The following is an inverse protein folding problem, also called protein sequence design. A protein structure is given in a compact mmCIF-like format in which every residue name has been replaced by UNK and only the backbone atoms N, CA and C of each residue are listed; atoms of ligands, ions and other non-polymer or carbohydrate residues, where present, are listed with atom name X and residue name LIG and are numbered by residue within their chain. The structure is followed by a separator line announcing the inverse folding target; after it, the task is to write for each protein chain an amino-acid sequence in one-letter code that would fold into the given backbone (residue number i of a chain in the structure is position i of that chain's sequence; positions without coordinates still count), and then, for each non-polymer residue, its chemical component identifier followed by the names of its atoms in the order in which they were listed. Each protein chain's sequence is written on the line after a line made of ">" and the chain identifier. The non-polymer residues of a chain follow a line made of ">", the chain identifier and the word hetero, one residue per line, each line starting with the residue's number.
data_IF_134528036394
#
_entry.id   IF_134528036394
#
_cell.length_a   1.000
_cell.length_b   1.000
_cell.length_c   1.000
_cell.angle_alpha   90.00
_cell.angle_beta   90.00
_cell.angle_gamma   90.00
#
_symmetry.space_group_name_H-M   'P 1'
#
loop_
_entity.id
_entity.type
_entity.pdbx_description
1 polymer ?
#
# COMPACT_ATOMS: atom_id res chain seq x y z
N UNK A 1 -16.62 -10.57 3.55
CA UNK A 1 -15.01 -9.85 3.98
C UNK A 1 -14.75 -8.86 3.32
N UNK A 2 -13.83 -7.75 4.33
CA UNK A 2 -13.71 -6.75 3.70
C UNK A 2 -13.42 -6.18 2.75
N UNK A 3 -13.40 -4.86 2.05
CA UNK A 3 -12.84 -4.69 0.82
C UNK A 3 -11.48 -3.67 1.07
N UNK A 4 -10.63 -3.93 0.59
CA UNK A 4 -9.22 -3.39 0.40
C UNK A 4 -8.76 -3.34 -0.89
N UNK A 5 -7.63 -1.96 -0.69
CA UNK A 5 -7.00 -1.35 -1.98
C UNK A 5 -5.63 -2.27 -1.91
N UNK A 6 -5.44 -2.66 -2.91
CA UNK A 6 -3.89 -3.88 -3.74
C UNK A 6 -3.48 -2.94 -4.35
N UNK A 7 -2.00 -2.43 -4.10
CA UNK A 7 -0.82 -2.07 -5.08
C UNK A 7 0.01 -2.86 -5.28
N UNK A 8 -0.11 -2.99 -6.40
CA UNK A 8 1.02 -4.00 -7.48
C UNK A 8 2.24 -3.02 -8.28
N UNK A 9 3.55 -3.52 -7.86
CA UNK A 9 4.78 -2.82 -8.36
C UNK A 9 5.23 -4.33 -8.84
N UNK A 10 5.37 -3.98 -10.58
CA UNK A 10 6.72 -5.11 -11.24
C UNK A 10 7.91 -4.93 -10.08
N UNK A 11 8.46 -6.81 -9.78
CA UNK A 11 10.10 -6.90 -9.43
C UNK A 11 10.98 -6.40 -10.41
N UNK A 12 11.62 -5.31 -10.52
CA UNK A 12 13.04 -4.84 -10.92
C UNK A 12 13.97 -4.93 -9.85
N UNK A 13 14.89 -4.84 -10.51
CA UNK A 13 16.50 -4.86 -10.04
C UNK A 13 16.76 -3.64 -9.23
N UNK A 14 15.94 -2.83 -8.86
CA UNK A 14 15.70 -1.11 -8.42
C UNK A 14 15.47 -1.51 -6.86
N UNK A 15 15.26 -0.17 -5.83
CA UNK A 15 14.55 -0.33 -4.77
C UNK A 15 13.02 -0.26 -4.96
N UNK A 16 12.35 -1.07 -4.00
CA UNK A 16 10.73 -1.06 -4.37
C UNK A 16 10.19 0.22 -3.71
N UNK A 17 9.68 1.05 -4.23
CA UNK A 17 8.76 2.43 -3.87
C UNK A 17 7.64 1.73 -3.06
N UNK A 18 7.02 0.60 -3.18
CA UNK A 18 6.09 0.34 -2.10
C UNK A 18 6.17 -0.72 -0.89
N UNK A 19 7.48 -1.10 -1.23
CA UNK A 19 8.03 -1.53 0.04
C UNK A 19 8.54 -0.50 1.49
N UNK A 20 8.82 0.63 0.57
CA UNK A 20 9.21 2.15 1.10
C UNK A 20 8.26 2.47 1.97
N UNK A 21 7.09 2.63 0.94
CA UNK A 21 5.38 2.91 1.11
C UNK A 21 4.87 2.05 2.46
N UNK A 22 4.89 0.46 2.27
CA UNK A 22 4.60 -0.24 3.46
C UNK A 22 5.31 -0.02 4.42
N UNK A 23 6.76 0.40 4.71
CA UNK A 23 7.63 0.54 5.72
C UNK A 23 6.88 2.01 6.56
N UNK A 24 7.03 2.69 5.59
CA UNK A 24 6.68 4.50 6.28
C UNK A 24 5.20 4.34 6.27
N UNK A 25 4.53 3.87 5.94
CA UNK A 25 2.88 3.23 6.61
C UNK A 25 2.37 2.50 7.85
N UNK A 26 3.37 1.99 8.13
CA UNK A 26 3.96 1.17 9.31
C UNK A 26 4.24 1.08 10.88
N UNK A 27 5.14 2.40 10.69
CA UNK A 27 5.34 3.52 11.65
C UNK A 27 4.65 4.81 11.61
N UNK A 28 3.88 4.98 10.73
CA UNK A 28 3.02 6.05 10.87
C UNK A 28 1.38 5.69 11.59
N UNK A 29 1.54 4.26 11.92
CA UNK A 29 0.33 3.73 12.29
C UNK A 29 -0.36 3.92 13.63
N UNK A 30 -1.92 4.41 13.19
CA UNK A 30 -2.35 4.90 14.45
C UNK A 30 -2.23 6.82 14.47
N UNK A 31 -2.01 7.14 13.41
CA UNK A 31 -2.04 8.67 12.67
C UNK A 31 -3.22 9.10 12.45
N UNK A 32 -4.32 10.26 12.88
CA UNK A 32 -5.54 10.44 12.19
C UNK A 32 -5.02 10.63 10.71
N UNK A 33 -6.30 9.72 9.71
CA UNK A 33 -6.36 10.24 8.50
C UNK A 33 -4.94 9.13 7.64
N UNK A 34 -4.16 8.76 8.09
CA UNK A 34 -3.32 7.65 7.71
C UNK A 34 -3.94 6.18 7.57
N UNK A 35 -3.96 5.93 6.08
CA UNK A 35 -4.25 4.55 6.08
C UNK A 35 -3.42 3.30 6.62
N UNK A 36 -4.29 2.41 7.11
CA UNK A 36 -3.45 1.11 7.83
C UNK A 36 -2.96 0.28 6.48
N UNK A 37 -1.88 -0.25 6.80
CA UNK A 37 -1.06 -0.90 5.66
C UNK A 37 -1.20 -2.36 6.43
N UNK A 38 -1.84 -3.23 5.74
CA UNK A 38 -2.29 -4.28 6.40
C UNK A 38 -1.48 -5.53 5.96
N UNK A 39 -1.10 -5.87 4.76
CA UNK A 39 0.05 -6.54 4.62
C UNK A 39 1.12 -6.09 3.35
N UNK A 40 2.24 -6.95 3.28
CA UNK A 40 3.61 -6.68 2.43
C UNK A 40 3.95 -7.75 1.78
N UNK A 41 4.18 -7.82 0.78
CA UNK A 41 4.92 -9.17 0.09
C UNK A 41 5.34 -9.48 -1.61
N UNK A 42 5.81 -10.33 -1.90
CA UNK A 42 5.94 -10.87 -3.17
C UNK A 42 5.16 -11.75 -3.73
N UNK A 43 4.02 -11.44 -4.46
CA UNK A 43 3.21 -12.25 -4.90
C UNK A 43 3.48 -12.77 -6.66
N UNK A 44 4.14 -13.54 -7.16
CA UNK A 44 4.71 -13.78 -7.95
C UNK A 44 5.61 -13.13 -8.95
N UNK A 45 5.90 -11.78 -9.84
CA UNK A 45 6.52 -11.14 -10.32
C UNK A 45 6.26 -9.71 -10.08
N UNK A 46 5.59 -9.41 -8.65
CA UNK A 46 4.93 -8.18 -8.04
C UNK A 46 5.83 -8.14 -6.82
N UNK A 47 5.60 -7.16 -6.62
CA UNK A 47 5.74 -6.83 -5.16
C UNK A 47 3.59 -5.73 -4.51
N UNK A 48 3.32 -6.56 -4.32
CA UNK A 48 1.97 -6.48 -3.20
C UNK A 48 2.30 -5.58 -1.77
N UNK A 49 1.15 -4.67 -2.06
CA UNK A 49 0.55 -4.01 -0.81
C UNK A 49 -0.96 -3.90 -0.63
N UNK A 50 -1.25 -4.15 0.47
CA UNK A 50 -2.69 -4.89 1.08
C UNK A 50 -2.81 -3.81 2.06
N UNK A 51 -3.97 -2.72 1.68
CA UNK A 51 -3.82 -1.17 2.31
C UNK A 51 -5.59 -0.84 2.61
N UNK A 52 -5.98 -0.34 3.38
CA UNK A 52 -7.55 -0.08 3.17
C UNK A 52 -7.98 1.10 2.07
N UNK A 53 -9.33 0.37 1.56
CA UNK A 53 -9.65 0.84 0.22
C UNK A 53 -9.85 2.08 1.09
N UNK A 54 -9.51 3.33 -0.12
CA UNK A 54 -10.05 4.67 0.42
C UNK A 54 -11.13 5.40 -0.38
N UNK A 55 -11.56 6.47 -0.20
CA UNK A 55 -12.57 7.03 -0.88
C UNK A 55 -11.58 7.91 -2.09
N UNK A 56 -12.53 8.52 -3.43
CA UNK A 56 -12.06 9.24 -4.54
C UNK A 56 -10.99 10.14 -3.46
N UNK A 57 -10.32 10.36 -4.54
CA UNK A 57 -9.25 11.68 -4.28
C UNK A 57 -9.81 13.02 -4.63
N UNK A 58 -9.42 13.87 -3.89
CA UNK A 58 -9.92 15.41 -4.09
C UNK A 58 -9.92 16.09 -5.97
N UNK A 59 -8.83 15.54 -6.69
CA UNK A 59 -8.99 15.93 -7.88
C UNK A 59 -10.08 15.06 -8.75
N UNK A 60 -10.95 13.64 -8.19
CA UNK A 60 -11.58 13.59 -8.77
C UNK A 60 -13.12 13.85 -8.21
N UNK A 61 -13.41 14.73 -7.45
CA UNK A 61 -14.08 15.52 -7.13
C UNK A 61 -14.61 17.09 -7.71
#
# INVERSE_FOLDING_TARGET
>A
GDMVAVKLEPVVDRTSSIQNEYHTLKHLKGGVGIPYAIWFGRESTYHALVLDLLRPSLHAL
#
